data_IF_274968353589
#
_entry.id   IF_274968353589
#
_cell.length_a   1.000
_cell.length_b   1.000
_cell.length_c   1.000
_cell.angle_alpha   90.00
_cell.angle_beta   90.00
_cell.angle_gamma   90.00
#
_symmetry.space_group_name_H-M   'P 1'
#
loop_
_entity.id
_entity.type
_entity.pdbx_description
1 polymer ?
#
# COMPACT_ATOMS: atom_id res chain seq x y z
N UNK A 1 -10.83 9.05 -10.93
CA UNK A 1 -10.26 7.43 -10.51
C UNK A 1 -8.53 7.40 -10.77
N UNK A 2 -8.12 7.85 -11.72
CA UNK A 2 -6.69 7.13 -11.51
C UNK A 2 -5.72 7.84 -10.25
N UNK A 3 -6.40 9.19 -10.44
CA UNK A 3 -6.77 10.11 -8.78
C UNK A 3 -6.87 9.37 -7.27
N UNK A 4 -7.48 8.53 -7.66
CA UNK A 4 -8.22 7.86 -6.20
C UNK A 4 -7.38 6.44 -5.71
N UNK A 5 -6.76 5.82 -6.98
CA UNK A 5 -5.50 5.42 -6.75
C UNK A 5 -4.40 5.89 -6.36
N UNK A 6 -4.26 6.54 -6.92
CA UNK A 6 -3.12 7.53 -6.78
C UNK A 6 -2.52 7.88 -4.85
N UNK A 7 -3.90 8.72 -4.61
CA UNK A 7 -4.62 9.16 -3.15
C UNK A 7 -4.19 7.99 -2.16
N UNK A 8 -4.88 6.50 -2.54
CA UNK A 8 -4.72 5.47 -1.50
C UNK A 8 -3.19 4.69 -1.49
N UNK A 9 -2.75 5.45 -2.40
CA UNK A 9 -1.09 4.58 -2.84
C UNK A 9 -0.46 5.90 -2.08
N UNK A 10 -0.54 6.92 -1.72
CA UNK A 10 -0.10 7.92 -0.94
C UNK A 10 -0.50 7.86 0.81
N UNK A 11 -1.24 7.44 0.85
CA UNK A 11 -2.00 7.12 2.23
C UNK A 11 -1.23 6.61 2.45
N UNK A 12 -0.98 5.24 2.42
CA UNK A 12 -0.66 3.88 2.63
C UNK A 12 0.79 3.96 3.18
N UNK A 13 1.62 5.30 1.83
CA UNK A 13 3.32 5.61 1.95
C UNK A 13 3.27 6.43 3.33
N UNK A 14 2.50 7.29 3.51
CA UNK A 14 2.52 8.53 4.64
C UNK A 14 2.58 7.66 5.60
N UNK A 15 1.62 6.25 5.89
CA UNK A 15 1.35 5.52 7.12
C UNK A 15 2.51 5.06 7.52
N UNK A 16 3.62 4.08 6.45
CA UNK A 16 4.38 3.83 7.17
C UNK A 16 5.66 4.60 7.18
N UNK A 17 5.52 5.56 6.43
CA UNK A 17 7.21 6.99 6.86
C UNK A 17 6.56 7.39 8.34
N UNK A 18 5.28 7.21 8.76
CA UNK A 18 4.92 7.95 9.97
C UNK A 18 4.92 6.97 10.88
N UNK A 19 5.23 5.81 10.69
CA UNK A 19 5.44 4.32 11.53
C UNK A 19 4.19 4.14 12.06
N UNK A 20 3.33 4.27 11.50
CA UNK A 20 1.59 4.12 11.83
C UNK A 20 1.15 2.34 11.23
N UNK A 21 1.81 1.75 10.48
CA UNK A 21 1.91 0.36 10.01
C UNK A 21 3.20 0.08 9.67
N UNK A 22 3.43 -1.41 9.04
CA UNK A 22 4.24 -2.36 9.03
C UNK A 22 5.21 -2.02 7.62
N UNK A 23 6.19 -1.22 7.64
CA UNK A 23 6.95 -1.04 6.42
C UNK A 23 6.71 -2.06 5.20
N UNK A 24 7.34 -3.04 5.61
CA UNK A 24 7.50 -4.41 4.44
C UNK A 24 6.15 -4.54 4.03
N UNK A 25 4.87 -4.43 4.39
CA UNK A 25 3.79 -4.45 4.48
C UNK A 25 3.14 -3.84 3.22
N UNK A 26 3.31 -2.47 4.07
CA UNK A 26 3.11 -1.13 3.91
C UNK A 26 3.67 -1.05 1.97
N UNK A 27 5.22 -1.09 1.55
CA UNK A 27 5.19 -1.25 0.69
C UNK A 27 4.86 -1.92 -0.33
N UNK A 28 4.75 -3.22 -0.17
CA UNK A 28 3.68 -4.32 -1.03
C UNK A 28 2.65 -3.76 -1.12
N UNK A 29 1.77 -3.11 -0.53
CA UNK A 29 0.60 -2.80 -0.78
C UNK A 29 0.62 -1.59 -1.26
N UNK A 30 1.21 -0.76 -1.48
CA UNK A 30 1.74 0.50 -2.09
C UNK A 30 2.10 0.43 -3.79
N UNK A 31 2.64 -1.14 -3.70
CA UNK A 31 2.91 -1.38 -5.19
C UNK A 31 2.24 -1.68 -6.05
N UNK A 32 1.34 -2.72 -5.45
CA UNK A 32 -0.24 -3.25 -5.56
C UNK A 32 -0.91 -2.46 -5.95
N UNK A 33 -1.08 -1.16 -5.55
CA UNK A 33 -2.43 0.00 -5.70
C UNK A 33 -1.56 0.57 -7.28
N UNK A 34 -0.38 0.99 -7.26
CA UNK A 34 0.44 1.51 -8.47
C UNK A 34 -0.10 0.02 -9.67
N UNK A 35 0.06 -0.91 -9.25
CA UNK A 35 0.16 -1.77 -10.56
C UNK A 35 -1.37 -1.71 -11.03
N UNK A 36 -2.34 -1.74 -10.04
CA UNK A 36 -3.43 -1.54 -10.14
C UNK A 36 -4.46 -0.48 -11.15
N UNK A 37 -3.57 0.99 -11.01
CA UNK A 37 -3.67 2.00 -11.56
C UNK A 37 -3.40 1.36 -12.99
N UNK A 38 -2.24 1.09 -13.49
CA UNK A 38 -1.42 0.97 -14.83
C UNK A 38 -2.37 0.14 -15.56
N UNK A 39 -3.19 -1.23 -14.98
CA UNK A 39 -3.82 -2.42 -15.17
C UNK A 39 -5.28 -1.49 -15.97
N UNK A 40 -5.60 -0.38 -14.71
CA UNK A 40 -6.73 0.07 -15.48
C UNK A 40 -6.77 1.12 -16.72
N UNK A 41 -5.83 1.58 -16.56
CA UNK A 41 -5.12 2.74 -17.56
C UNK A 41 -5.31 2.19 -18.92
N UNK A 42 -4.59 1.22 -19.22
CA UNK A 42 -4.42 0.24 -19.93
C UNK A 42 -5.86 -0.70 -20.47
N UNK A 43 -6.97 -0.28 -19.92
CA UNK A 43 -8.03 -1.39 -20.16
C UNK A 43 -7.99 -3.15 -19.95
N UNK A 44 -7.27 -3.08 -18.90
CA UNK A 44 -6.99 -4.90 -18.72
C UNK A 44 -7.74 -4.74 -17.13
N UNK A 45 -8.54 -4.59 -16.80
CA UNK A 45 -9.31 -4.48 -15.78
C UNK A 45 -10.63 -3.08 -15.54
N UNK A 46 -11.56 -3.57 -15.30
CA UNK A 46 -12.65 -2.50 -15.13
C UNK A 46 -12.47 -1.63 -14.09
N UNK A 47 -12.11 0.20 -14.40
CA UNK A 47 -11.84 0.91 -13.38
C UNK A 47 -12.49 0.61 -11.73
N UNK A 48 -13.78 0.33 -11.49
CA UNK A 48 -14.40 0.11 -10.40
C UNK A 48 -13.85 -0.94 -9.26
N UNK A 49 -13.33 -2.00 -9.90
CA UNK A 49 -12.72 -3.20 -9.67
C UNK A 49 -11.60 -2.34 -9.23
N UNK A 50 -10.59 -1.86 -10.17
CA UNK A 50 -10.10 -1.37 -9.46
C UNK A 50 -9.54 -1.05 -8.55
N UNK A 51 -10.41 0.43 -8.38
CA UNK A 51 -10.87 0.88 -7.22
C UNK A 51 -10.99 0.06 -5.72
N UNK A 52 -12.22 -0.96 -6.12
CA UNK A 52 -12.36 -2.31 -5.30
C UNK A 52 -11.29 -2.45 -4.57
N UNK A 53 -10.46 -3.41 -5.28
CA UNK A 53 -9.27 -3.79 -4.87
C UNK A 53 -8.38 -2.68 -4.23
N UNK A 54 -7.92 -1.82 -4.74
CA UNK A 54 -7.32 -0.95 -4.03
C UNK A 54 -7.83 -0.80 -2.65
N UNK A 55 -9.10 -0.40 -2.43
CA UNK A 55 -9.55 -0.66 -1.23
C UNK A 55 -9.35 -1.66 -0.20
N UNK A 56 -9.25 -2.57 -0.67
CA UNK A 56 -9.00 -3.84 0.31
C UNK A 56 -7.61 -4.08 0.73
N UNK A 57 -6.72 -3.50 -0.45
CA UNK A 57 -4.97 -3.38 -0.14
C UNK A 57 -4.94 -2.35 0.56
N UNK A 58 -5.80 -0.97 0.60
CA UNK A 58 -5.48 -0.10 2.25
C UNK A 58 -5.80 -0.81 3.72
N UNK A 59 -7.03 -1.24 3.14
CA UNK A 59 -7.51 -2.11 4.67
C UNK A 59 -6.40 -3.31 5.31
N UNK A 60 -5.90 -4.05 4.09
CA UNK A 60 -4.87 -4.79 4.73
C UNK A 60 -3.61 -4.45 4.96
N UNK A 61 -3.15 -3.61 4.66
CA UNK A 61 -2.21 -2.35 5.00
C UNK A 61 -2.22 -1.86 6.35
N UNK A 62 -3.54 -1.58 6.75
CA UNK A 62 -3.54 -1.12 8.11
C UNK A 62 -3.79 -2.21 9.33
N UNK A 63 -4.18 -3.53 8.37
CA UNK A 63 -4.14 -4.91 9.82
C UNK A 63 -2.79 -5.19 10.09
N UNK A 64 -1.65 -4.63 9.63
CA UNK A 64 -0.42 -4.82 10.44
C UNK A 64 0.10 -3.41 11.05
N UNK A 65 0.60 -3.52 12.23
CA UNK A 65 1.60 -2.23 13.41
C UNK A 65 2.50 -2.59 12.92
N UNK A 66 3.86 -1.32 12.81
CA UNK A 66 5.35 -1.35 12.89
C UNK A 66 6.08 -2.55 13.17
N UNK A 67 6.55 -3.19 12.50
CA UNK A 67 7.46 -3.73 13.37
C UNK A 67 8.73 -2.97 14.39
N UNK A 68 9.28 -3.76 15.31
CA UNK A 68 9.63 -3.12 16.42
C UNK A 68 11.10 -2.90 15.51
N UNK A 69 11.85 -1.53 16.24
CA UNK A 69 13.02 -1.25 15.91
C UNK A 69 14.07 -2.58 16.17
N UNK A 70 14.85 -3.16 15.00
CA UNK A 70 15.83 -3.80 15.54
C UNK A 70 16.99 -2.85 16.54
N UNK A 71 17.02 -3.21 17.75
CA UNK A 71 18.25 -3.01 18.60
C UNK A 71 18.97 -3.32 17.81
N UNK A 72 20.22 -2.27 17.53
CA UNK A 72 21.22 -2.74 16.73
C UNK A 72 22.23 -3.68 17.97
N UNK A 73 21.91 -4.55 18.58
CA UNK A 73 22.61 -5.31 18.71
C UNK A 73 22.52 -7.38 19.05
N UNK A 74 22.37 -7.53 17.97
CA UNK A 74 22.38 -8.70 17.17
C UNK A 74 23.75 -8.38 16.09
N UNK A 75 24.91 -8.13 17.09
CA UNK A 75 26.03 -9.08 16.57
C UNK A 75 26.05 -10.70 16.63
N UNK A 76 25.48 -11.53 15.69
CA UNK A 76 25.67 -12.49 16.03
C UNK A 76 26.34 -13.45 14.50
#
# INVERSE_FOLDING_TARGET
>A
MHTDLHIIASRIQTAWEARRICSLVGRGCRARVVRLGRLASAGRIEPTLALQLAREVEALAFCFLPLPAEDQDDRG
#
